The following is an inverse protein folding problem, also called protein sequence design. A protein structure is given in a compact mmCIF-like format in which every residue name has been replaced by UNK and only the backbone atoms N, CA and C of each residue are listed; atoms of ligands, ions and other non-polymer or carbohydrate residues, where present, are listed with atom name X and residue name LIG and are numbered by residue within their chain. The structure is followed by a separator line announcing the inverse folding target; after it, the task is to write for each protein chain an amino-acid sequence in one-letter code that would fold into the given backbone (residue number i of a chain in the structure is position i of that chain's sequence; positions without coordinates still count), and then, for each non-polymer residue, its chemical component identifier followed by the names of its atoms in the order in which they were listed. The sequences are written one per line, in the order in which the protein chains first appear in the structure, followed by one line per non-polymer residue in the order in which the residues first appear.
data_IF_652779054965
#
_entry.id   IF_652779054965
#
_cell.length_a   1.000
_cell.length_b   1.000
_cell.length_c   1.000
_cell.angle_alpha   90.00
_cell.angle_beta   90.00
_cell.angle_gamma   90.00
#
_symmetry.space_group_name_H-M   'P 1'
#
loop_
_entity.id
_entity.type
_entity.pdbx_description
1 polymer ?
#
# COMPACT_ATOMS: atom_id res chain seq x y z
N UNK A 1 6.59 -0.99 26.49
CA UNK A 1 5.71 -0.31 25.27
C UNK A 1 4.84 -1.39 24.40
N UNK A 2 3.88 -1.19 24.22
CA UNK A 2 3.32 -1.95 23.47
C UNK A 2 2.65 -1.20 22.30
N UNK A 3 2.45 -1.94 21.18
CA UNK A 3 1.91 -1.41 19.32
C UNK A 3 0.49 -2.18 18.84
N UNK A 4 -0.17 -1.22 18.19
CA UNK A 4 -1.78 -2.18 17.66
C UNK A 4 -1.50 -2.40 16.95
N UNK A 5 -1.78 -4.01 16.04
CA UNK A 5 -1.51 -4.52 14.92
C UNK A 5 -3.00 -3.98 14.08
N UNK A 6 -2.58 -4.50 13.24
CA UNK A 6 -3.30 -4.16 12.02
C UNK A 6 -5.05 -4.87 12.27
N UNK A 7 -5.11 -5.93 12.82
CA UNK A 7 -6.17 -7.04 13.35
C UNK A 7 -6.63 -6.27 14.73
N UNK A 8 -6.29 -5.29 15.50
CA UNK A 8 -6.39 -5.22 16.74
C UNK A 8 -5.56 -5.35 17.79
N UNK A 9 -4.58 -6.53 17.68
CA UNK A 9 -4.01 -7.01 18.47
C UNK A 9 -2.78 -6.15 19.26
N UNK A 10 -2.77 -6.28 20.64
CA UNK A 10 -1.68 -5.62 21.55
C UNK A 10 -0.51 -6.47 20.74
N UNK A 11 1.09 -6.07 20.67
CA UNK A 11 2.34 -6.49 20.78
C UNK A 11 3.24 -5.51 21.24
N UNK A 12 4.22 -6.52 22.03
CA UNK A 12 5.14 -5.30 22.76
C UNK A 12 6.56 -4.96 21.76
N UNK A 13 6.80 -4.00 21.30
CA UNK A 13 7.74 -3.41 20.73
C UNK A 13 9.15 -4.19 20.87
N UNK A 14 9.43 -4.53 20.10
CA UNK A 14 10.87 -5.30 19.45
C UNK A 14 11.68 -4.63 18.49
N UNK A 15 13.18 -3.94 18.64
CA UNK A 15 13.53 -3.44 17.77
C UNK A 15 14.00 -4.50 16.98
N UNK A 16 14.38 -5.59 16.99
CA UNK A 16 14.69 -6.84 15.88
C UNK A 16 13.34 -6.84 15.00
N UNK A 17 12.21 -6.58 15.59
CA UNK A 17 11.36 -6.94 14.32
C UNK A 17 11.09 -5.68 13.49
N UNK A 18 11.14 -4.74 13.75
CA UNK A 18 11.57 -3.38 12.84
C UNK A 18 12.82 -3.48 12.24
N UNK A 19 13.33 -3.57 12.45
CA UNK A 19 15.17 -3.92 11.52
C UNK A 19 14.64 -4.87 10.87
N UNK A 20 14.30 -6.15 11.17
CA UNK A 20 13.94 -7.43 10.18
C UNK A 20 12.67 -6.79 9.11
N UNK A 21 12.54 -6.57 9.23
CA UNK A 21 11.13 -5.94 8.35
C UNK A 21 11.42 -5.02 7.37
N UNK A 22 12.60 -3.99 7.33
CA UNK A 22 13.17 -2.62 6.71
C UNK A 22 14.27 -3.84 5.94
N UNK A 23 14.99 -4.57 6.38
CA UNK A 23 16.15 -5.70 6.08
C UNK A 23 15.89 -6.18 4.98
N UNK A 24 14.46 -6.65 5.03
CA UNK A 24 13.58 -7.45 3.58
C UNK A 24 13.10 -6.72 3.06
N UNK A 25 13.50 -5.58 2.80
CA UNK A 25 12.94 -4.39 2.05
C UNK A 25 14.12 -3.90 0.99
N UNK A 26 15.42 -3.81 1.91
CA UNK A 26 16.36 -3.14 1.00
C UNK A 26 17.64 -3.91 0.46
N UNK A 27 16.86 -4.87 -0.23
CA UNK A 27 17.66 -6.05 -1.07
C UNK A 27 18.07 -5.16 -2.22
N UNK A 28 19.20 -5.24 -3.05
CA UNK A 28 19.78 -4.52 -4.21
C UNK A 28 20.20 -2.91 -4.29
N UNK A 29 20.01 -2.72 -2.54
CA UNK A 29 20.20 -1.11 -2.18
C UNK A 29 21.79 -0.94 -2.13
N UNK A 30 22.41 0.12 -2.37
CA UNK A 30 23.82 0.51 -1.82
C UNK A 30 24.29 0.70 -0.42
N UNK A 31 25.44 -0.47 -0.42
CA UNK A 31 26.20 -0.52 1.14
C UNK A 31 26.01 0.77 2.25
N UNK A 32 25.66 2.05 1.88
CA UNK A 32 25.63 3.45 2.23
C UNK A 32 24.36 3.48 2.75
N UNK A 33 23.15 2.53 2.22
CA UNK A 33 22.18 2.75 3.10
C UNK A 33 21.92 1.74 4.58
N UNK A 34 22.25 2.72 5.28
CA UNK A 34 22.19 2.31 6.78
C UNK A 34 20.41 2.05 7.41
N UNK A 35 19.77 0.42 7.61
CA UNK A 35 18.58 0.31 7.42
C UNK A 35 18.83 0.47 9.50
N UNK A 36 19.83 0.33 10.17
CA UNK A 36 20.10 0.55 11.43
C UNK A 36 19.66 1.91 11.90
N UNK A 37 20.06 2.81 11.07
CA UNK A 37 20.03 4.09 11.52
C UNK A 37 18.28 4.17 11.44
N UNK A 38 18.06 4.01 10.33
CA UNK A 38 16.24 4.18 9.98
C UNK A 38 15.51 3.36 11.05
N UNK A 39 15.93 2.34 11.22
CA UNK A 39 15.14 1.75 12.56
C UNK A 39 15.51 2.60 13.56
N UNK A 40 16.46 2.97 13.74
CA UNK A 40 16.72 3.74 15.65
C UNK A 40 15.73 5.32 15.37
N UNK A 41 15.77 5.64 14.71
CA UNK A 41 14.79 7.07 14.05
C UNK A 41 13.57 6.74 14.29
N UNK A 42 13.01 5.70 13.36
CA UNK A 42 12.23 5.35 14.01
C UNK A 42 11.33 4.81 14.85
N UNK A 43 12.04 4.39 15.82
CA UNK A 43 11.96 4.03 17.13
C UNK A 43 11.49 4.95 18.41
N UNK A 44 12.38 6.02 17.94
CA UNK A 44 12.25 7.27 18.40
C UNK A 44 10.97 7.82 18.62
N UNK A 45 10.25 7.76 17.63
CA UNK A 45 8.83 7.76 17.48
C UNK A 45 7.86 7.43 17.82
N UNK A 46 8.22 5.89 18.83
CA UNK A 46 6.94 5.45 19.18
C UNK A 46 7.08 5.12 20.30
N UNK A 47 5.41 5.66 20.71
CA UNK A 47 4.63 5.82 22.06
C UNK A 47 3.47 4.48 22.22
N UNK A 48 3.68 4.34 23.57
CA UNK A 48 2.49 3.10 23.64
C UNK A 48 0.92 2.99 22.98
N UNK A 49 0.59 2.42 22.63
CA UNK A 49 -0.69 2.13 21.86
C UNK A 49 -0.37 2.65 19.84
N UNK A 50 0.84 3.18 19.77
CA UNK A 50 0.49 3.34 18.28
C UNK A 50 0.40 2.28 17.16
N UNK A 51 -0.64 2.58 16.25
CA UNK A 51 -0.95 1.70 15.46
C UNK A 51 0.48 1.18 14.16
N UNK A 52 0.87 -0.09 13.84
CA UNK A 52 1.71 -0.74 13.27
C UNK A 52 1.57 0.03 11.81
N UNK A 53 0.29 0.33 11.68
CA UNK A 53 0.43 1.14 9.97
C UNK A 53 0.95 2.51 10.19
N UNK A 54 1.06 3.47 11.29
CA UNK A 54 1.70 4.40 11.42
C UNK A 54 3.26 4.29 11.65
N UNK A 55 3.66 3.44 12.68
CA UNK A 55 5.25 2.96 12.32
C UNK A 55 5.47 2.44 11.13
N UNK A 56 5.35 2.07 10.48
CA UNK A 56 5.51 2.03 8.72
C UNK A 56 5.19 3.27 7.97
N UNK A 57 4.90 4.01 8.69
CA UNK A 57 4.76 5.19 7.76
C UNK A 57 5.74 6.15 8.19
N UNK A 58 6.27 5.96 9.55
CA UNK A 58 7.16 6.84 10.47
C UNK A 58 8.51 6.44 9.59
N UNK A 59 8.47 5.22 9.62
CA UNK A 59 9.93 4.98 8.99
C UNK A 59 9.96 4.64 7.26
N UNK A 60 8.88 5.24 6.49
CA UNK A 60 9.24 5.38 5.45
C UNK A 60 9.34 6.89 5.20
N UNK A 61 8.69 7.70 5.90
CA UNK A 61 9.44 9.19 5.77
C UNK A 61 10.65 9.58 6.23
N UNK A 62 10.72 8.69 7.66
CA UNK A 62 12.27 8.90 8.03
C UNK A 62 13.38 8.20 6.52
N UNK A 63 12.64 7.37 5.96
CA UNK A 63 13.87 6.82 4.85
C UNK A 63 13.93 8.16 3.76
N UNK A 64 12.81 8.49 3.48
CA UNK A 64 12.69 9.51 2.52
C UNK A 64 13.60 11.12 2.82
N UNK A 65 13.85 10.89 4.52
CA UNK A 65 14.44 12.44 4.75
C UNK A 65 15.99 11.96 4.64
N UNK A 66 16.32 10.51 4.40
CA UNK A 66 17.98 10.62 4.30
C UNK A 66 18.07 10.44 2.94
N UNK A 67 17.14 10.74 1.94
CA UNK A 67 17.49 10.13 0.42
C UNK A 67 18.96 11.68 -0.05
N UNK A 68 18.82 12.74 0.82
CA UNK A 68 20.03 14.00 0.93
C UNK A 68 21.22 13.19 0.91
N UNK A 69 21.51 12.19 1.98
CA UNK A 69 22.59 11.41 2.24
C UNK A 69 22.99 10.33 0.59
N UNK A 70 21.61 9.59 0.21
CA UNK A 70 21.62 8.82 -0.80
C UNK A 70 20.93 8.24 -1.56
N UNK A 71 20.26 8.52 -2.97
CA UNK A 71 19.24 8.27 -3.48
C UNK A 71 18.25 6.89 -3.23
N UNK A 72 19.09 5.46 -3.07
CA UNK A 72 18.46 4.26 -2.42
C UNK A 72 17.84 4.75 -1.29
N UNK A 73 17.93 5.43 -0.51
CA UNK A 73 17.37 5.98 0.71
C UNK A 73 15.38 6.28 0.14
N UNK A 74 15.52 6.93 -0.98
CA UNK A 74 14.07 7.24 -1.80
C UNK A 74 13.59 5.72 -2.20
N UNK A 75 14.09 4.56 -2.45
CA UNK A 75 13.65 3.37 -3.04
C UNK A 75 13.09 2.61 -1.85
N UNK A 76 14.08 2.34 -0.28
CA UNK A 76 13.62 1.64 0.60
C UNK A 76 12.78 2.46 1.10
N UNK A 77 12.29 3.96 0.95
CA UNK A 77 11.25 4.73 1.72
C UNK A 77 9.80 4.24 0.72
N UNK A 78 10.50 4.13 -0.32
CA UNK A 78 8.81 3.62 -1.40
C UNK A 78 8.52 2.28 -1.24
N UNK A 79 9.59 1.11 -0.66
CA UNK A 79 9.05 0.21 -1.04
C UNK A 79 8.26 -0.31 0.33
N UNK A 80 8.75 0.88 1.88
CA UNK A 80 8.19 0.53 2.73
C UNK A 80 6.77 0.76 2.44
N UNK A 81 6.35 1.95 2.07
CA UNK A 81 5.16 2.53 1.83
C UNK A 81 4.10 1.71 1.12
N UNK A 82 4.87 0.98 -0.09
CA UNK A 82 4.18 -0.06 -0.68
C UNK A 82 3.65 -1.23 0.09
N UNK A 83 4.87 -1.98 0.91
CA UNK A 83 4.73 -2.93 1.56
C UNK A 83 3.77 -2.20 2.90
N UNK A 84 3.65 -1.26 3.06
CA UNK A 84 2.65 -0.81 3.78
C UNK A 84 0.71 -1.17 3.73
N UNK A 85 1.02 -0.42 2.24
CA UNK A 85 -0.54 -0.21 1.34
C UNK A 85 -1.20 -1.75 1.22
N UNK A 86 0.09 -2.71 0.73
CA UNK A 86 -0.25 -4.18 0.77
C UNK A 86 -0.67 -4.36 2.02
N UNK A 87 -0.08 -4.39 3.12
CA UNK A 87 -1.21 -5.12 4.14
C UNK A 87 -2.57 -4.23 4.57
N UNK A 88 -2.46 -3.03 4.02
CA UNK A 88 -3.54 -2.40 4.69
C UNK A 88 -5.06 -3.03 3.12
N UNK A 89 -4.68 -3.30 2.20
CA UNK A 89 -5.44 -3.37 0.75
C UNK A 89 -5.67 -5.34 0.76
N UNK A 90 -6.76 -5.56 0.23
CA UNK A 90 -7.49 -6.56 -0.38
C UNK A 90 -6.03 -6.61 -1.47
N UNK A 91 -5.57 -8.25 -1.47
CA UNK A 91 -4.57 -8.64 -2.75
C UNK A 91 -5.50 -9.26 -3.85
N UNK A 92 -6.55 -9.39 -4.15
CA UNK A 92 -7.53 -9.63 -5.23
C UNK A 92 -8.45 -8.37 -6.22
N UNK A 93 -7.92 -8.28 -7.01
CA UNK A 93 -8.05 -7.07 -8.09
C UNK A 93 -9.81 -7.26 -8.10
N UNK A 94 -10.59 -8.39 -8.67
CA UNK A 94 -11.84 -8.48 -8.72
C UNK A 94 -12.76 -8.67 -7.27
N UNK A 95 -12.02 -8.51 -6.31
CA UNK A 95 -12.48 -8.41 -4.99
C UNK A 95 -12.71 -7.34 -4.30
N UNK A 96 -11.09 -6.02 -4.90
CA UNK A 96 -11.43 -4.67 -4.29
C UNK A 96 -12.28 -4.10 -5.38
N UNK A 97 -12.18 -4.10 -6.76
CA UNK A 97 -13.48 -3.61 -7.53
C UNK A 97 -15.09 -3.81 -7.16
N UNK A 98 -15.03 -5.15 -6.55
CA UNK A 98 -15.98 -5.66 -6.20
C UNK A 98 -17.14 -4.57 -4.93
N UNK A 99 -15.81 -4.19 -4.27
CA UNK A 99 -16.27 -4.01 -2.95
C UNK A 99 -16.68 -2.47 -3.41
N UNK A 100 -15.49 -1.69 -4.72
CA UNK A 100 -15.85 -0.12 -4.79
C UNK A 100 -17.29 -0.52 -5.28
N UNK A 101 -18.05 -0.93 -6.06
CA UNK A 101 -18.71 -1.18 -6.84
C UNK A 101 -20.35 -1.73 -5.90
N UNK A 102 -20.17 -2.16 -4.66
CA UNK A 102 -21.09 -2.40 -4.08
C UNK A 102 -21.05 -1.54 -2.50
N UNK A 103 -20.24 -0.03 -2.84
CA UNK A 103 -19.86 0.84 -2.07
C UNK A 103 -21.35 1.34 -1.35
N UNK A 104 -21.71 1.76 -0.05
CA UNK A 104 -22.70 2.20 0.34
C UNK A 104 -22.08 3.17 1.06
N UNK A 105 -22.62 4.74 0.92
CA UNK A 105 -22.15 5.72 1.78
C UNK A 105 -22.82 5.97 2.45
N UNK A 106 -21.62 5.89 3.94
CA UNK A 106 -22.38 5.37 5.09
C UNK A 106 -23.00 6.58 6.35
N UNK A 107 -23.26 7.55 5.40
CA UNK A 107 -23.83 8.80 5.77
C UNK A 107 -25.32 8.88 5.31
N UNK A 108 -25.56 8.55 3.83
CA UNK A 108 -26.56 8.40 3.48
C UNK A 108 -27.42 7.38 3.24
N UNK A 109 -26.59 6.20 3.42
CA UNK A 109 -27.10 4.55 2.89
C UNK A 109 -27.59 4.12 1.73
N UNK A 110 -26.71 5.32 0.70
CA UNK A 110 -27.36 5.06 -0.71
C UNK A 110 -26.20 4.26 -1.32
N UNK A 111 -26.34 3.07 -2.11
CA UNK A 111 -25.38 2.54 -3.41
C UNK A 111 -24.81 3.61 -3.93
N UNK A 112 -23.59 3.85 -3.65
CA UNK A 112 -22.93 4.81 -5.12
C UNK A 112 -21.91 4.60 -5.53
N UNK A 113 -22.01 3.23 -6.27
CA UNK A 113 -20.53 2.41 -7.16
C UNK A 113 -19.74 3.81 -7.41
N UNK A 114 -18.31 3.47 -7.22
CA UNK A 114 -17.57 3.58 -7.65
C UNK A 114 -17.07 3.48 -9.07
N UNK A 115 -17.21 2.29 -9.80
CA UNK A 115 -17.31 2.00 -11.02
C UNK A 115 -18.62 1.63 -11.48
N UNK A 116 -18.47 1.35 -13.23
CA UNK A 116 -19.75 1.49 -14.07
C UNK A 116 -20.07 0.18 -14.05
N UNK A 117 -21.99 -0.16 -14.16
CA UNK A 117 -22.29 -1.69 -14.07
C UNK A 117 -21.39 -2.72 -15.10
N UNK A 118 -21.27 -1.81 -16.40
CA UNK A 118 -20.86 -2.71 -17.35
C UNK A 118 -19.59 -3.08 -17.37
N UNK A 119 -18.63 -2.46 -16.33
CA UNK A 119 -16.99 -2.45 -16.68
C UNK A 119 -17.10 -3.56 -15.17
N UNK A 120 -18.21 -3.61 -14.16
CA UNK A 120 -18.19 -4.73 -13.09
C UNK A 120 -18.63 -6.03 -13.50
N UNK A 121 -18.69 -6.14 -14.60
CA UNK A 121 -19.68 -7.38 -15.17
C UNK A 121 -18.62 -7.75 -15.95
N UNK A 122 -17.97 -7.30 -16.67
CA UNK A 122 -16.84 -7.69 -17.58
C UNK A 122 -15.73 -8.02 -16.30
N UNK A 123 -15.82 -7.69 -15.44
CA UNK A 123 -14.48 -7.88 -14.43
C UNK A 123 -15.06 -9.22 -13.86
N UNK A 124 -16.17 -9.73 -13.02
CA UNK A 124 -16.23 -10.45 -13.08
C UNK A 124 -16.47 -11.68 -13.65
N UNK A 125 -16.79 -11.75 -15.13
CA UNK A 125 -16.76 -13.15 -15.96
C UNK A 125 -15.35 -13.35 -16.25
N UNK A 126 -13.89 -11.99 -16.15
CA UNK A 126 -13.11 -12.59 -16.31
C UNK A 126 -11.88 -12.70 -15.04
N UNK A 127 -12.69 -12.87 -13.75
CA UNK A 127 -11.87 -12.57 -12.10
C UNK A 127 -10.55 -13.65 -12.36
N UNK A 128 -11.07 -14.73 -12.37
CA UNK A 128 -9.51 -15.25 -12.20
C UNK A 128 -8.72 -15.15 -13.24
N UNK A 129 -8.67 -14.40 -14.36
CA UNK A 129 -7.61 -14.38 -15.87
C UNK A 129 -7.12 -12.82 -15.24
N UNK A 130 -7.64 -12.02 -14.62
CA UNK A 130 -7.28 -10.93 -14.25
C UNK A 130 -6.81 -10.62 -13.13
N UNK A 131 -7.06 -11.33 -11.86
CA UNK A 131 -6.68 -11.66 -11.04
C UNK A 131 -5.15 -12.20 -10.93
N UNK A 132 -4.83 -13.22 -11.77
CA UNK A 132 -4.03 -13.96 -11.73
C UNK A 132 -2.71 -13.39 -13.16
N UNK A 133 -3.20 -12.91 -13.93
CA UNK A 133 -2.33 -11.40 -14.60
C UNK A 133 -1.69 -10.61 -14.21
N UNK A 134 -1.93 -9.88 -12.77
CA UNK A 134 -1.48 -8.74 -12.15
C UNK A 134 -0.22 -9.37 -11.49
N UNK A 135 0.83 -8.70 -11.52
CA UNK A 135 1.94 -8.93 -10.96
C UNK A 135 2.42 -7.50 -9.90
N UNK A 136 2.26 -7.91 -8.42
CA UNK A 136 2.14 -6.96 -7.07
C UNK A 136 3.32 -6.72 -7.43
N UNK A 137 4.48 -7.57 -7.47
CA UNK A 137 5.79 -7.11 -7.05
C UNK A 137 6.11 -5.70 -8.02
N UNK A 138 5.86 -5.15 -9.14
CA UNK A 138 6.03 -4.08 -10.25
C UNK A 138 5.31 -2.71 -9.30
N UNK A 139 4.60 -2.72 -8.28
CA UNK A 139 3.80 -1.72 -7.43
C UNK A 139 5.36 -1.08 -6.57
N UNK A 140 6.52 -1.98 -6.50
CA UNK A 140 7.85 -1.87 -5.66
C UNK A 140 8.76 -0.94 -6.75
N UNK A 141 9.05 -0.86 -7.81
CA UNK A 141 9.44 -0.03 -8.79
C UNK A 141 9.17 1.44 -8.81
N UNK A 142 8.08 2.00 -8.17
CA UNK A 142 7.79 3.15 -7.85
C UNK A 142 9.29 3.93 -6.94
N UNK A 143 9.17 5.20 -7.39
CA UNK A 143 10.08 6.36 -6.75
C UNK A 143 8.63 6.81 -5.20
N UNK A 144 9.27 6.99 -4.19
CA UNK A 144 8.65 7.41 -3.44
C UNK A 144 7.81 8.53 -2.84
N UNK A 145 7.79 10.04 -3.87
CA UNK A 145 7.09 10.83 -4.37
C UNK A 145 6.49 10.42 -5.24
N UNK A 146 5.96 9.50 -6.72
CA UNK A 146 5.41 9.21 -7.34
C UNK A 146 4.11 7.79 -6.38
N UNK A 147 4.99 7.59 -5.86
CA UNK A 147 4.09 6.46 -5.06
C UNK A 147 2.87 7.76 -3.81
N UNK A 148 3.56 8.78 -3.02
CA UNK A 148 2.65 9.38 -2.49
C UNK A 148 1.65 10.12 -3.28
N UNK A 149 2.06 10.49 -4.63
CA UNK A 149 1.06 11.00 -5.35
C UNK A 149 0.41 10.48 -6.02
N UNK A 150 0.38 8.96 -6.20
CA UNK A 150 -0.82 7.92 -6.47
C UNK A 150 -1.79 7.73 -5.14
N UNK A 151 -1.09 7.47 -4.06
CA UNK A 151 -1.67 7.21 -2.44
C UNK A 151 -2.68 8.55 -2.13
N UNK A 152 -2.13 9.69 -2.95
CA UNK A 152 -3.10 10.94 -2.27
C UNK A 152 -4.26 11.32 -3.43
N UNK A 153 -4.53 11.06 -4.31
CA UNK A 153 -4.72 11.76 -5.61
C UNK A 153 -5.87 10.36 -6.85
N UNK A 154 -5.10 8.90 -6.73
CA UNK A 154 -5.27 8.10 -7.92
C UNK A 154 -5.95 6.95 -7.40
N UNK A 155 -5.48 6.51 -6.32
CA UNK A 155 -5.73 5.54 -5.85
C UNK A 155 -7.47 5.33 -5.19
N UNK A 156 -8.27 4.52 -5.36
CA UNK A 156 -9.77 5.00 -4.93
C UNK A 156 -9.86 4.55 -3.58
N UNK A 157 -10.88 4.99 -2.50
CA UNK A 157 -11.08 4.94 -1.31
C UNK A 157 -12.17 4.65 -0.96
N UNK A 158 -11.95 3.86 0.11
CA UNK A 158 -13.36 3.26 0.68
C UNK A 158 -13.31 4.04 2.29
N UNK A 159 -14.60 4.42 2.52
CA UNK A 159 -14.48 4.99 3.83
C UNK A 159 -13.22 6.37 4.21
N UNK A 160 -12.95 7.11 3.42
CA UNK A 160 -11.62 7.60 3.53
C UNK A 160 -10.23 6.70 3.93
N UNK A 161 -10.32 5.39 3.51
CA UNK A 161 -8.89 4.75 3.47
C UNK A 161 -8.72 4.20 1.94
N UNK A 162 -7.63 3.72 1.84
CA UNK A 162 -7.39 3.62 0.29
C UNK A 162 -7.74 1.69 0.32
N UNK A 163 -8.37 1.99 -0.95
CA UNK A 163 -9.01 0.15 -1.27
C UNK A 163 -7.85 -0.60 -2.48
N UNK A 164 -7.50 0.73 -3.16
CA UNK A 164 -6.55 0.21 -4.38
C UNK A 164 -5.39 -0.18 -4.07
N UNK A 165 -4.78 -0.90 -4.80
CA UNK A 165 -3.39 -1.19 -5.10
C UNK A 165 -2.79 -0.14 -6.64
N UNK A 166 -1.64 0.23 -6.71
CA UNK A 166 -1.27 0.97 -8.28
C UNK A 166 -1.86 -0.08 -9.37
N UNK A 167 -1.21 -1.16 -8.57
CA UNK A 167 -1.66 -2.24 -10.17
C UNK A 167 -2.95 -2.60 -10.26
N UNK A 168 -4.07 -2.35 -9.24
CA UNK A 168 -5.76 -2.34 -9.33
C UNK A 168 -5.81 -1.40 -10.04
N UNK A 169 -5.08 -0.02 -9.96
CA UNK A 169 -5.60 1.26 -10.54
C UNK A 169 -5.39 0.61 -12.16
N UNK A 170 -4.09 0.39 -12.07
CA UNK A 170 -3.50 -0.17 -13.38
C UNK A 170 -4.54 -1.04 -14.53
N UNK A 171 -4.99 -2.10 -13.96
CA UNK A 171 -5.77 -2.95 -14.48
C UNK A 171 -7.35 -2.36 -14.62
N UNK A 172 -7.82 -1.29 -13.45
CA UNK A 172 -9.37 -0.71 -13.69
C UNK A 172 -8.94 -0.02 -15.01
N UNK A 173 -7.82 0.67 -15.05
CA UNK A 173 -7.58 1.48 -16.28
C UNK A 173 -7.79 0.86 -17.69
N UNK A 174 -6.82 -0.35 -17.59
CA UNK A 174 -6.87 -1.34 -18.93
C UNK A 174 -8.30 -1.91 -19.14
N UNK A 175 -9.05 -2.41 -18.12
CA UNK A 175 -10.58 -2.92 -18.93
C UNK A 175 -11.60 -1.87 -19.17
N UNK A 176 -11.39 -0.41 -18.21
CA UNK A 176 -12.22 0.83 -18.60
C UNK A 176 -12.26 1.08 -20.15
N UNK A 177 -10.67 1.01 -20.48
CA UNK A 177 -10.65 1.51 -22.45
C UNK A 177 -10.63 0.42 -22.88
N UNK A 178 -10.67 -1.14 -22.47
CA UNK A 178 -10.62 -2.10 -23.56
C UNK A 178 -11.58 -3.20 -23.59
N UNK A 179 -12.60 -2.99 -22.22
CA UNK A 179 -13.88 -3.88 -22.36
C UNK A 179 -13.67 -5.13 -22.28
N UNK A 180 -14.24 -5.50 -23.52
CA UNK A 180 -14.22 -7.54 -24.18
C UNK A 180 -12.98 -7.55 -24.30
N UNK A 181 -12.11 -7.16 -24.39
CA UNK A 181 -11.06 -6.76 -25.75
C UNK A 181 -10.33 -7.33 -24.49
N UNK A 182 -10.07 -8.69 -23.74
CA UNK A 182 -9.09 -9.35 -22.51
C UNK A 182 -8.22 -10.16 -23.15
#
# INVERSE_FOLDING_TARGET
MHVIKRNGKQESVKFDKVTARLEKLSYSLSPMVNIIDVAKKTIEGIYAGVPTTELDNLAAETAASLTITHPDYAILASRIAVSNLHKNTTKSFSKTMRALYDYIDPKTSKHLPLLADDIMQIIEENAELLDSTIIYDRDFGFDYFGFKTLEKSYLLKLDGKIAERPQHMYMRVAVGIHKNDI
#
